data_IF_465571999549
#
_entry.id   IF_465571999549
#
_cell.length_a   1.000
_cell.length_b   1.000
_cell.length_c   1.000
_cell.angle_alpha   90.00
_cell.angle_beta   90.00
_cell.angle_gamma   90.00
#
_symmetry.space_group_name_H-M   'P 1'
#
loop_
_entity.id
_entity.type
_entity.pdbx_description
1 polymer ?
#
# COMPACT_ATOMS: atom_id res chain seq x y z
N UNK A 1 -37.41 -41.66 3.47
CA UNK A 1 -36.73 -40.60 2.39
C UNK A 1 -36.29 -39.38 2.35
N UNK A 2 -37.36 -38.10 2.47
CA UNK A 2 -36.59 -36.87 2.63
C UNK A 2 -35.51 -36.48 3.87
N UNK A 3 -36.07 -36.58 4.97
CA UNK A 3 -35.00 -36.63 5.69
C UNK A 3 -33.46 -37.68 5.78
N UNK A 4 -33.35 -38.85 5.25
CA UNK A 4 -32.27 -39.72 5.09
C UNK A 4 -31.75 -38.68 4.13
N UNK A 5 -32.43 -38.14 2.84
CA UNK A 5 -31.49 -37.39 2.04
C UNK A 5 -31.04 -36.05 2.60
N UNK A 6 -31.76 -35.54 3.69
CA UNK A 6 -31.45 -34.04 4.12
C UNK A 6 -30.29 -34.79 5.32
N UNK A 7 -30.80 -35.16 5.86
CA UNK A 7 -29.15 -35.75 6.71
C UNK A 7 -27.71 -36.00 5.72
N UNK A 8 -28.19 -36.96 4.68
CA UNK A 8 -26.96 -36.86 3.80
C UNK A 8 -26.36 -35.50 3.36
N UNK A 9 -27.33 -34.73 2.92
CA UNK A 9 -27.07 -33.54 2.75
C UNK A 9 -26.39 -32.68 4.15
N UNK A 10 -26.31 -32.74 4.61
CA UNK A 10 -26.22 -31.59 5.91
C UNK A 10 -24.60 -32.68 6.54
N UNK A 11 -24.66 -33.65 6.06
CA UNK A 11 -23.01 -34.52 6.24
C UNK A 11 -22.08 -34.10 4.83
N UNK A 12 -22.85 -33.83 3.92
CA UNK A 12 -21.69 -33.53 2.50
C UNK A 12 -21.68 -32.18 3.08
N UNK A 13 -22.38 -30.90 3.68
CA UNK A 13 -22.18 -29.94 3.84
C UNK A 13 -21.05 -29.95 4.59
N UNK A 14 -20.88 -30.69 6.03
CA UNK A 14 -20.07 -30.82 7.04
C UNK A 14 -18.62 -31.45 6.31
N UNK A 15 -18.77 -32.10 5.21
CA UNK A 15 -17.69 -32.81 4.73
C UNK A 15 -16.77 -31.61 3.56
N UNK A 16 -17.73 -30.79 3.02
CA UNK A 16 -17.76 -30.00 2.46
C UNK A 16 -16.58 -28.67 2.89
N UNK A 17 -17.02 -28.26 4.38
CA UNK A 17 -16.34 -28.02 4.84
C UNK A 17 -15.05 -28.19 5.35
N UNK A 18 -14.52 -29.45 5.24
CA UNK A 18 -13.40 -29.95 6.05
C UNK A 18 -12.21 -30.35 4.57
N UNK A 19 -12.54 -30.47 3.56
CA UNK A 19 -11.95 -30.44 2.62
C UNK A 19 -11.21 -29.21 1.89
N UNK A 20 -9.72 -29.14 2.75
CA UNK A 20 -9.27 -28.49 2.24
C UNK A 20 -9.75 -27.00 1.34
N UNK A 21 -10.01 -25.84 1.76
CA UNK A 21 -10.99 -24.60 2.03
C UNK A 21 -10.16 -23.85 1.87
N UNK A 22 -8.54 -23.38 1.60
CA UNK A 22 -7.51 -22.76 0.71
C UNK A 22 -7.63 -22.80 -0.63
N UNK A 23 -7.14 -24.69 -0.65
CA UNK A 23 -6.97 -25.21 -1.94
C UNK A 23 -7.53 -24.62 -2.98
N UNK A 24 -9.40 -24.77 -2.81
CA UNK A 24 -10.40 -25.20 -3.67
C UNK A 24 -10.98 -23.42 -4.03
N UNK A 25 -10.61 -22.46 -2.69
CA UNK A 25 -10.01 -21.34 -3.33
C UNK A 25 -9.37 -20.94 -3.91
N UNK A 26 -8.25 -21.34 -4.17
CA UNK A 26 -7.18 -20.62 -5.03
C UNK A 26 -7.51 -21.12 -6.35
N UNK A 27 -8.27 -22.55 -6.69
CA UNK A 27 -8.70 -23.47 -8.03
C UNK A 27 -9.52 -22.29 -8.49
N UNK A 28 -11.38 -22.06 -7.54
CA UNK A 28 -12.14 -21.15 -8.34
C UNK A 28 -11.39 -20.06 -8.60
N UNK A 29 -10.83 -19.26 -7.93
CA UNK A 29 -10.20 -17.89 -8.06
C UNK A 29 -9.25 -18.10 -9.55
N UNK A 30 -8.49 -18.98 -9.67
CA UNK A 30 -8.42 -19.64 -11.08
C UNK A 30 -8.91 -19.67 -12.64
N UNK A 31 -10.19 -20.54 -12.08
CA UNK A 31 -10.84 -20.23 -13.33
C UNK A 31 -11.62 -18.97 -13.25
N UNK A 32 -11.63 -18.35 -11.97
CA UNK A 32 -12.28 -16.78 -12.64
C UNK A 32 -11.42 -16.10 -13.27
N UNK A 33 -10.30 -15.70 -12.92
CA UNK A 33 -9.17 -15.39 -14.16
C UNK A 33 -9.35 -15.69 -15.12
N UNK A 34 -9.50 -17.46 -15.38
CA UNK A 34 -9.85 -17.67 -16.98
C UNK A 34 -10.97 -17.19 -17.83
N UNK A 35 -12.21 -16.69 -17.19
CA UNK A 35 -12.99 -16.33 -17.42
C UNK A 35 -12.85 -15.03 -17.88
N UNK A 36 -12.53 -14.48 -16.96
CA UNK A 36 -11.82 -12.81 -17.11
C UNK A 36 -10.79 -12.97 -18.48
N UNK A 37 -10.20 -13.73 -18.44
CA UNK A 37 -8.87 -13.41 -19.78
C UNK A 37 -9.49 -13.61 -21.00
N UNK A 38 -10.60 -14.83 -20.76
CA UNK A 38 -11.93 -14.81 -21.67
C UNK A 38 -12.83 -13.63 -22.43
N UNK A 39 -13.10 -13.04 -21.54
CA UNK A 39 -13.94 -11.47 -21.85
C UNK A 39 -13.12 -10.94 -22.23
N UNK A 40 -11.77 -10.65 -21.82
CA UNK A 40 -10.67 -9.86 -21.99
C UNK A 40 -10.44 -9.75 -23.73
N UNK A 41 -10.52 -11.35 -24.27
CA UNK A 41 -9.95 -11.37 -25.63
C UNK A 41 -10.96 -11.15 -26.37
N UNK A 42 -12.44 -11.30 -25.87
CA UNK A 42 -13.12 -10.99 -26.43
C UNK A 42 -13.44 -9.53 -26.50
N UNK A 43 -13.38 -8.62 -25.78
CA UNK A 43 -13.77 -7.28 -25.66
C UNK A 43 -12.63 -6.65 -26.37
N UNK A 44 -10.89 -7.15 -25.86
CA UNK A 44 -9.77 -6.60 -27.19
C UNK A 44 -9.97 -6.75 -28.63
N UNK A 45 -10.48 -7.96 -29.38
CA UNK A 45 -11.26 -7.87 -30.15
C UNK A 45 -12.45 -7.06 -31.32
N UNK A 46 -13.03 -6.98 -30.19
CA UNK A 46 -14.39 -5.96 -30.81
C UNK A 46 -13.71 -4.47 -30.53
N UNK A 47 -12.75 -4.20 -29.93
CA UNK A 47 -12.20 -2.30 -29.85
C UNK A 47 -11.40 -2.64 -31.19
N UNK A 48 -10.43 -3.58 -31.46
CA UNK A 48 -9.56 -3.66 -32.69
C UNK A 48 -10.49 -3.75 -34.29
N UNK A 49 -11.38 -3.79 -34.26
CA UNK A 49 -12.37 -4.35 -35.08
C UNK A 49 -12.52 -2.84 -35.65
N UNK A 50 -13.03 -1.85 -34.83
CA UNK A 50 -13.35 -0.48 -34.92
C UNK A 50 -12.75 0.96 -35.62
N UNK A 51 -11.24 0.04 -35.59
CA UNK A 51 -9.90 0.93 -35.91
C UNK A 51 -9.69 0.63 -36.97
N UNK A 52 -10.22 -0.25 -38.06
CA UNK A 52 -10.34 -0.55 -39.31
C UNK A 52 -11.01 -0.47 -40.42
N UNK A 53 -11.76 0.50 -40.32
CA UNK A 53 -12.82 1.26 -41.34
C UNK A 53 -12.69 2.61 -41.77
N UNK A 54 -11.49 3.28 -41.09
CA UNK A 54 -11.12 4.29 -42.21
C UNK A 54 -9.71 4.36 -43.05
N UNK A 55 -9.77 4.63 -44.12
CA UNK A 55 -8.70 4.54 -45.22
C UNK A 55 -9.28 3.13 -46.60
N UNK A 56 -10.17 4.20 -46.77
CA UNK A 56 -10.19 3.60 -48.63
C UNK A 56 -11.02 4.25 -49.43
N UNK A 57 -10.70 5.68 -49.55
CA UNK A 57 -11.59 6.91 -50.35
C UNK A 57 -9.43 7.53 -51.07
N UNK A 58 -9.11 6.63 -51.58
CA UNK A 58 -8.02 7.38 -52.59
C UNK A 58 -8.25 7.07 -53.67
N UNK A 59 -8.56 7.96 -54.62
CA UNK A 59 -8.85 8.37 -56.09
C UNK A 59 -7.84 7.59 -56.90
N UNK A 60 -8.08 7.17 -57.95
CA UNK A 60 -7.25 6.29 -58.99
C UNK A 60 -6.05 7.66 -59.58
N UNK A 61 -4.75 6.65 -59.68
CA UNK A 61 -4.20 6.80 -60.75
C UNK A 61 -3.21 5.46 -61.08
N UNK A 62 -3.70 5.11 -62.10
CA UNK A 62 -3.15 4.12 -62.96
C UNK A 62 -1.99 4.82 -63.39
N UNK A 63 -0.18 3.82 -63.33
CA UNK A 63 0.65 4.16 -63.94
C UNK A 63 0.84 2.63 -63.52
N UNK A 64 1.67 1.94 -64.75
CA UNK A 64 1.64 0.39 -64.82
C UNK A 64 3.49 0.36 -64.93
N UNK A 65 3.94 -0.45 -64.53
CA UNK A 65 5.23 -1.58 -64.70
C UNK A 65 6.61 -0.76 -64.43
N UNK A 66 7.32 -1.31 -63.45
CA UNK A 66 8.62 -2.22 -64.14
C UNK A 66 9.31 -2.87 -63.22
N UNK A 67 9.68 -4.07 -63.52
CA UNK A 67 10.57 -5.01 -62.71
C UNK A 67 12.05 -4.41 -62.11
N UNK A 68 12.09 -4.08 -60.97
CA UNK A 68 13.08 -4.69 -60.28
C UNK A 68 13.73 -5.53 -59.14
N UNK A 69 13.84 -6.29 -59.02
CA UNK A 69 14.92 -7.43 -58.22
C UNK A 69 16.09 -6.48 -57.56
N UNK A 70 16.04 -6.14 -56.70
CA UNK A 70 17.30 -5.53 -56.21
C UNK A 70 16.84 -5.82 -54.16
N UNK A 71 18.18 -6.84 -53.81
CA UNK A 71 18.11 -7.21 -52.47
C UNK A 71 18.49 -5.59 -51.43
N UNK A 72 18.17 -5.39 -50.52
CA UNK A 72 18.28 -4.86 -49.24
C UNK A 72 17.78 -5.04 -47.92
N UNK A 73 18.63 -5.83 -46.90
CA UNK A 73 18.41 -6.15 -45.65
C UNK A 73 17.99 -4.77 -45.46
N UNK A 74 17.81 -4.79 -43.83
CA UNK A 74 17.13 -3.46 -42.93
C UNK A 74 16.27 -3.19 -43.50
N UNK A 75 14.90 -3.52 -43.35
CA UNK A 75 13.29 -2.98 -42.72
C UNK A 75 13.37 -2.55 -41.63
N UNK A 76 13.62 -1.75 -40.94
CA UNK A 76 12.84 -1.31 -39.53
C UNK A 76 11.16 -1.16 -39.83
N UNK A 77 10.53 -1.51 -39.23
CA UNK A 77 9.01 -1.27 -39.17
C UNK A 77 8.12 -2.45 -38.83
N UNK A 78 8.29 -2.60 -37.01
CA UNK A 78 6.76 -2.96 -36.42
C UNK A 78 7.42 -2.68 -35.01
N UNK A 79 8.02 -1.64 -34.47
CA UNK A 79 7.72 -1.01 -33.24
C UNK A 79 6.33 -0.32 -32.98
N UNK A 80 5.22 -1.15 -33.08
CA UNK A 80 3.63 -0.38 -32.55
C UNK A 80 3.07 -2.00 -31.54
N UNK A 81 3.24 -1.52 -30.20
CA UNK A 81 2.53 -2.14 -29.37
C UNK A 81 3.61 -2.36 -27.99
N UNK A 82 4.64 -1.88 -27.63
CA UNK A 82 4.90 -2.60 -26.34
C UNK A 82 4.19 -2.52 -25.48
N UNK A 83 3.22 -1.27 -24.77
CA UNK A 83 2.95 -0.77 -23.97
C UNK A 83 1.39 -1.56 -23.49
N UNK A 84 0.60 -2.07 -24.49
CA UNK A 84 -0.29 -2.68 -23.68
C UNK A 84 -0.40 -4.41 -24.12
N UNK A 85 1.24 -4.87 -24.21
CA UNK A 85 1.50 -6.21 -23.83
C UNK A 85 1.82 -6.66 -22.21
N UNK A 86 2.58 -5.33 -21.86
CA UNK A 86 2.26 -5.79 -20.49
C UNK A 86 1.10 -5.63 -19.37
N UNK A 87 0.04 -5.32 -19.91
CA UNK A 87 -1.62 -5.18 -19.40
C UNK A 87 -1.77 -6.50 -19.33
N UNK A 88 -1.67 -7.03 -20.84
CA UNK A 88 -2.14 -8.16 -20.99
C UNK A 88 -1.42 -9.69 -20.77
N UNK A 89 -0.39 -9.43 -20.22
CA UNK A 89 0.63 -10.64 -19.93
C UNK A 89 0.01 -10.59 -18.55
N UNK A 90 0.06 -9.20 -17.83
CA UNK A 90 -0.64 -9.44 -16.33
C UNK A 90 -1.79 -10.24 -16.10
N UNK A 91 -3.21 -10.00 -17.27
CA UNK A 91 -4.51 -10.67 -16.82
C UNK A 91 -4.00 -12.34 -17.28
N UNK A 92 -3.11 -12.56 -18.26
CA UNK A 92 -2.98 -14.42 -18.17
C UNK A 92 -1.74 -14.44 -17.62
N UNK A 93 -1.05 -13.70 -16.79
CA UNK A 93 -0.06 -14.85 -15.65
C UNK A 93 -0.97 -14.36 -13.99
N UNK A 94 -1.95 -13.66 -13.90
CA UNK A 94 -2.81 -13.76 -12.87
C UNK A 94 -2.76 -14.79 -11.61
N UNK A 95 -3.64 -15.81 -12.83
CA UNK A 95 -3.32 -17.44 -12.46
C UNK A 95 -2.45 -18.40 -12.37
N UNK A 96 -1.34 -17.89 -13.14
CA UNK A 96 -0.14 -18.81 -12.40
C UNK A 96 0.49 -17.98 -11.58
N UNK A 97 0.85 -16.90 -11.04
CA UNK A 97 1.03 -15.91 -10.40
C UNK A 97 0.59 -16.23 -8.58
N UNK A 98 -0.75 -16.45 -8.66
CA UNK A 98 -1.54 -16.87 -7.51
C UNK A 98 -1.66 -18.68 -7.16
N UNK A 99 -1.73 -19.25 -7.98
CA UNK A 99 -0.85 -20.58 -7.68
C UNK A 99 0.69 -21.13 -7.51
N UNK A 100 1.57 -19.87 -7.83
CA UNK A 100 2.99 -20.31 -7.80
C UNK A 100 3.13 -19.78 -6.09
N UNK A 101 2.12 -18.54 -5.88
CA UNK A 101 2.42 -17.98 -4.34
C UNK A 101 1.80 -19.56 -3.18
N UNK A 102 0.52 -19.69 -3.59
CA UNK A 102 -0.08 -20.99 -2.79
C UNK A 102 0.25 -21.92 -2.40
N UNK A 103 1.28 -22.51 -3.69
CA UNK A 103 2.06 -23.63 -3.83
C UNK A 103 3.95 -23.22 -2.72
N UNK A 104 4.27 -22.48 -3.16
CA UNK A 104 5.46 -21.49 -2.45
C UNK A 104 5.04 -21.92 -0.96
N UNK A 105 3.71 -21.25 -0.22
CA UNK A 105 3.39 -21.63 1.26
C UNK A 105 3.40 -23.45 1.31
N UNK A 106 2.57 -24.21 0.43
CA UNK A 106 2.00 -25.47 0.48
C UNK A 106 3.14 -26.26 0.67
N UNK A 107 4.50 -25.80 0.13
CA UNK A 107 5.67 -26.72 -0.06
C UNK A 107 6.36 -26.48 1.19
N UNK A 108 6.17 -25.40 2.19
CA UNK A 108 6.78 -25.01 3.51
C UNK A 108 6.01 -25.70 5.02
N UNK A 109 4.32 -25.22 4.76
CA UNK A 109 3.68 -25.80 5.58
C UNK A 109 3.02 -26.42 5.50
N UNK A 110 2.52 -27.49 4.29
CA UNK A 110 1.66 -28.26 4.29
C UNK A 110 0.30 -28.35 4.29
N UNK A 111 -0.15 -29.71 4.19
CA UNK A 111 -1.78 -29.71 4.40
C UNK A 111 -2.20 -28.30 5.93
N UNK A 112 -2.04 -27.80 6.56
CA UNK A 112 -2.01 -26.92 7.48
C UNK A 112 -2.35 -25.69 6.50
N UNK A 113 -1.89 -25.32 5.47
CA UNK A 113 -1.77 -24.54 4.79
C UNK A 113 -2.30 -24.48 3.72
N UNK A 114 -2.55 -25.73 3.29
CA UNK A 114 -4.02 -25.95 2.16
C UNK A 114 -5.60 -26.16 3.14
N UNK A 115 -5.60 -26.18 4.19
CA UNK A 115 -6.78 -25.71 5.07
C UNK A 115 -7.00 -24.29 5.34
N UNK A 116 -5.66 -23.64 5.72
CA UNK A 116 -5.55 -21.99 6.15
C UNK A 116 -6.57 -21.88 6.70
N UNK A 117 -6.66 -20.80 7.22
CA UNK A 117 -7.80 -19.93 8.35
C UNK A 117 -8.49 -19.18 7.65
N UNK A 118 -9.48 -19.05 8.82
CA UNK A 118 -10.75 -18.16 8.44
C UNK A 118 -10.60 -16.92 7.92
N UNK A 119 -9.33 -16.50 8.41
CA UNK A 119 -9.03 -14.59 7.80
C UNK A 119 -9.18 -15.20 6.44
N UNK A 120 -8.59 -16.34 5.80
CA UNK A 120 -7.72 -16.00 4.54
C UNK A 120 -8.72 -16.49 3.89
N UNK A 121 -9.79 -17.54 4.24
CA UNK A 121 -10.96 -17.62 3.65
C UNK A 121 -12.05 -17.10 3.69
N UNK A 122 -12.37 -15.09 4.51
CA UNK A 122 -13.00 -15.03 4.05
C UNK A 122 -12.44 -13.90 3.43
N UNK A 123 -11.04 -13.56 3.42
CA UNK A 123 -10.40 -12.16 2.11
C UNK A 123 -10.65 -13.39 0.40
N UNK A 124 -10.26 -14.43 0.34
CA UNK A 124 -10.23 -15.23 -0.98
C UNK A 124 -11.54 -15.00 -1.43
N UNK A 125 -12.61 -15.05 -0.54
CA UNK A 125 -14.08 -15.86 -1.24
C UNK A 125 -14.20 -13.81 -1.85
N UNK A 126 -14.12 -13.09 -0.64
CA UNK A 126 -14.49 -12.01 -0.81
C UNK A 126 -13.72 -11.19 -2.31
N UNK A 127 -12.59 -11.74 -2.67
CA UNK A 127 -11.78 -11.22 -4.15
C UNK A 127 -12.45 -12.14 -4.87
N UNK A 128 -13.04 -13.17 -4.93
CA UNK A 128 -13.94 -14.14 -5.87
C UNK A 128 -15.25 -13.70 -6.39
N UNK A 129 -15.79 -13.00 -5.36
CA UNK A 129 -16.74 -12.37 -5.95
C UNK A 129 -16.90 -11.22 -6.51
N UNK A 130 -16.29 -10.48 -6.20
CA UNK A 130 -15.75 -9.23 -6.75
C UNK A 130 -15.40 -9.48 -8.03
N UNK A 131 -14.24 -10.14 -8.32
CA UNK A 131 -14.00 -9.95 -9.48
C UNK A 131 -15.10 -11.08 -10.47
N UNK A 132 -16.07 -11.95 -10.02
CA UNK A 132 -17.02 -13.02 -10.50
C UNK A 132 -18.12 -11.64 -10.88
N UNK A 133 -18.48 -10.96 -10.07
CA UNK A 133 -19.22 -9.37 -10.26
C UNK A 133 -18.86 -9.19 -11.12
N UNK A 134 -17.65 -8.33 -11.34
CA UNK A 134 -17.20 -7.34 -12.31
C UNK A 134 -17.11 -7.80 -14.04
N UNK A 135 -17.24 -9.30 -14.36
CA UNK A 135 -17.03 -10.51 -15.15
C UNK A 135 -18.97 -10.49 -15.44
N UNK A 136 -19.79 -10.35 -14.60
CA UNK A 136 -21.24 -10.72 -14.74
C UNK A 136 -21.73 -9.43 -15.05
N UNK A 137 -20.88 -7.77 -14.78
CA UNK A 137 -21.62 -6.88 -14.91
C UNK A 137 -21.13 -6.57 -16.31
N UNK A 138 -19.93 -6.83 -16.64
CA UNK A 138 -19.65 -6.64 -18.08
C UNK A 138 -20.13 -7.32 -19.67
N UNK A 139 -20.58 -8.48 -18.57
CA UNK A 139 -21.04 -9.61 -19.77
C UNK A 139 -22.50 -8.95 -20.12
N UNK A 140 -23.17 -8.40 -18.74
CA UNK A 140 -24.81 -7.99 -18.78
C UNK A 140 -24.69 -6.35 -19.76
N UNK A 141 -23.53 -5.73 -19.67
CA UNK A 141 -23.31 -4.66 -19.81
C UNK A 141 -23.36 -4.72 -21.71
N UNK A 142 -22.55 -5.60 -22.14
CA UNK A 142 -22.15 -6.37 -23.18
C UNK A 142 -23.36 -6.86 -24.22
N UNK A 143 -24.26 -7.30 -23.29
CA UNK A 143 -25.42 -7.90 -23.89
C UNK A 143 -26.38 -6.89 -24.09
N UNK A 144 -26.74 -5.71 -23.36
CA UNK A 144 -27.87 -4.86 -23.45
C UNK A 144 -27.15 -4.07 -24.52
N UNK A 145 -26.13 -3.66 -24.50
CA UNK A 145 -25.13 -2.32 -25.66
C UNK A 145 -25.62 -2.95 -26.63
N UNK A 146 -25.54 -4.41 -26.97
CA UNK A 146 -25.45 -4.74 -28.61
C UNK A 146 -26.86 -4.75 -29.40
N UNK A 147 -27.74 -3.56 -28.53
CA UNK A 147 -29.30 -3.71 -29.25
C UNK A 147 -29.17 -2.05 -28.89
N UNK A 148 -29.00 -1.20 -28.19
CA UNK A 148 -28.42 -0.16 -27.65
C UNK A 148 -27.46 1.09 -28.47
N UNK A 149 -26.15 0.63 -28.24
CA UNK A 149 -25.23 1.31 -28.68
C UNK A 149 -24.10 0.62 -29.15
N UNK A 150 -22.55 0.88 -29.73
CA UNK A 150 -21.46 -0.29 -30.01
C UNK A 150 -20.22 0.84 -29.14
N UNK A 151 -19.94 1.98 -28.55
CA UNK A 151 -19.44 2.35 -27.80
C UNK A 151 -18.35 2.18 -26.35
N UNK A 152 -18.83 1.10 -26.09
CA UNK A 152 -17.93 0.78 -24.40
C UNK A 152 -17.21 -0.24 -24.20
N UNK A 153 -16.44 -0.71 -25.47
CA UNK A 153 -15.61 -2.00 -25.05
C UNK A 153 -14.34 -1.33 -24.58
N UNK A 154 -13.62 -0.39 -24.70
CA UNK A 154 -12.75 0.23 -23.90
C UNK A 154 -12.67 0.44 -21.93
N UNK A 155 -13.76 0.84 -22.07
CA UNK A 155 -13.80 1.13 -20.77
C UNK A 155 -14.17 0.07 -19.61
N UNK A 156 -14.91 -1.19 -20.34
CA UNK A 156 -15.28 -2.40 -19.97
C UNK A 156 -13.79 -3.16 -19.82
N UNK A 157 -12.67 -2.93 -21.13
CA UNK A 157 -11.77 -3.31 -20.53
C UNK A 157 -10.93 -2.84 -19.52
N UNK A 158 -10.62 -1.52 -19.04
CA UNK A 158 -10.01 -1.22 -18.28
C UNK A 158 -10.39 -1.20 -16.78
N UNK A 159 -11.96 -1.41 -16.60
CA UNK A 159 -12.35 -1.79 -15.41
C UNK A 159 -12.42 -3.45 -15.36
N UNK A 160 -12.45 -4.10 -16.28
CA UNK A 160 -11.53 -5.72 -16.07
C UNK A 160 -10.01 -5.50 -15.70
N UNK A 161 -9.21 -4.94 -16.56
CA UNK A 161 -8.12 -5.24 -15.78
C UNK A 161 -7.71 -4.88 -14.93
N UNK A 162 -8.24 -3.33 -14.28
CA UNK A 162 -8.49 -3.18 -12.77
C UNK A 162 -8.78 -4.06 -11.87
N UNK A 163 -9.88 -4.70 -11.75
CA UNK A 163 -10.83 -5.84 -10.74
C UNK A 163 -9.14 -6.78 -10.85
N UNK A 164 -8.95 -7.52 -12.45
CA UNK A 164 -7.87 -8.37 -12.20
C UNK A 164 -6.63 -8.12 -11.71
N UNK A 165 -6.18 -6.99 -11.64
CA UNK A 165 -5.20 -6.62 -10.69
C UNK A 165 -5.30 -6.56 -9.51
N UNK A 166 -6.57 -5.80 -9.03
CA UNK A 166 -6.58 -5.59 -7.58
C UNK A 166 -6.68 -6.96 -6.86
N UNK A 167 -7.46 -7.52 -7.95
CA UNK A 167 -7.94 -9.18 -6.99
C UNK A 167 -6.57 -9.86 -6.83
N UNK A 168 -6.07 -9.94 -7.70
CA UNK A 168 -4.16 -10.52 -7.69
C UNK A 168 -3.91 -10.13 -6.82
N UNK A 169 -3.35 -9.22 -6.82
CA UNK A 169 -2.74 -8.25 -5.02
C UNK A 169 -3.22 -8.50 -4.22
N UNK A 170 -4.50 -8.73 -4.38
CA UNK A 170 -5.18 -8.86 -2.72
C UNK A 170 -4.96 -10.09 -2.80
N UNK A 171 -5.34 -11.21 -3.23
CA UNK A 171 -5.24 -12.51 -3.10
C UNK A 171 -3.88 -13.48 -2.44
N UNK A 172 -2.60 -12.73 -3.63
CA UNK A 172 -0.96 -12.76 -2.94
C UNK A 172 -0.81 -12.17 -1.38
N UNK A 173 -1.44 -11.10 -1.08
CA UNK A 173 -1.05 -10.38 -0.01
C UNK A 173 -2.00 -11.44 0.70
N UNK A 174 -3.25 -12.00 0.85
CA UNK A 174 -3.87 -12.94 1.87
C UNK A 174 -2.92 -14.24 2.14
N UNK A 175 -2.89 -14.86 0.80
CA UNK A 175 -1.82 -16.51 1.20
C UNK A 175 -0.66 -15.72 1.60
N UNK A 176 0.54 -14.43 1.79
CA UNK A 176 1.34 -14.30 2.33
C UNK A 176 0.99 -14.08 4.23
N UNK A 177 -0.27 -13.21 4.04
CA UNK A 177 -0.40 -13.19 5.88
C UNK A 177 -0.49 -14.73 5.98
N UNK A 178 -1.39 -15.33 5.25
CA UNK A 178 -1.61 -16.84 6.01
C UNK A 178 -0.54 -17.20 6.43
N UNK A 179 0.17 -17.29 5.31
CA UNK A 179 1.42 -17.67 5.49
C UNK A 179 2.47 -17.62 7.01
N UNK A 180 2.61 -15.62 7.19
CA UNK A 180 3.05 -15.37 8.51
C UNK A 180 2.79 -15.76 9.66
N UNK A 181 1.23 -15.68 9.68
CA UNK A 181 0.44 -16.16 10.65
C UNK A 181 0.53 -17.46 11.40
N UNK A 182 0.94 -18.70 10.43
CA UNK A 182 1.20 -19.81 10.22
C UNK A 182 2.61 -20.25 10.66
N UNK A 183 3.18 -19.64 10.67
CA UNK A 183 5.07 -19.27 10.97
C UNK A 183 5.02 -19.55 12.73
N UNK A 184 5.72 -20.50 13.22
CA UNK A 184 5.95 -20.69 14.72
C UNK A 184 6.31 -19.36 15.15
N UNK A 185 6.01 -19.26 16.14
CA UNK A 185 7.08 -18.41 16.97
C UNK A 185 8.30 -18.22 17.01
N UNK A 186 9.22 -17.16 16.68
CA UNK A 186 10.63 -17.39 16.52
C UNK A 186 11.18 -18.06 18.28
N UNK A 187 11.47 -19.19 18.38
CA UNK A 187 12.24 -19.26 19.49
C UNK A 187 12.93 -17.60 20.58
N UNK A 188 12.03 -17.03 21.10
CA UNK A 188 12.29 -16.15 21.99
C UNK A 188 13.58 -16.28 22.96
N UNK A 189 14.30 -15.44 22.60
CA UNK A 189 15.97 -15.44 23.50
C UNK A 189 15.46 -15.91 24.85
N UNK A 190 16.25 -17.12 25.17
CA UNK A 190 15.82 -17.78 26.57
C UNK A 190 15.72 -16.96 27.58
N UNK A 191 15.33 -16.66 28.68
CA UNK A 191 14.84 -15.81 29.79
C UNK A 191 16.48 -15.73 30.29
N UNK A 192 17.51 -14.74 30.68
CA UNK A 192 18.87 -15.22 31.38
C UNK A 192 18.94 -15.83 32.06
N UNK A 193 19.53 -16.98 31.89
CA UNK A 193 20.52 -17.70 33.05
C UNK A 193 20.61 -17.18 33.77
N UNK A 194 20.15 -17.54 35.14
CA UNK A 194 20.42 -16.90 36.57
C UNK A 194 22.14 -16.88 36.55
N UNK A 195 23.10 -16.39 37.18
CA UNK A 195 24.39 -16.81 37.51
C UNK A 195 25.03 -17.64 37.63
N UNK A 196 25.98 -18.29 36.83
CA UNK A 196 26.42 -19.61 36.82
C UNK A 196 27.49 -19.58 37.78
N UNK A 197 27.18 -20.40 38.97
CA UNK A 197 28.15 -20.75 39.98
C UNK A 197 29.48 -20.95 39.00
N UNK A 198 30.86 -19.83 40.22
CA UNK A 198 31.79 -19.74 39.78
C UNK A 198 33.09 -21.09 39.63
N UNK A 199 33.26 -21.18 38.31
CA UNK A 199 34.63 -22.11 37.62
C UNK A 199 35.26 -22.19 39.13
N UNK A 200 35.77 -23.30 39.69
CA UNK A 200 37.03 -23.50 40.25
C UNK A 200 37.95 -23.95 39.77
N UNK A 201 39.01 -23.14 39.94
CA UNK A 201 40.58 -22.98 39.19
C UNK A 201 40.88 -24.19 40.14
N UNK A 202 41.71 -25.18 39.01
CA UNK A 202 42.48 -26.29 39.86
C UNK A 202 43.90 -25.41 40.46
N UNK A 203 44.28 -25.74 41.57
CA UNK A 203 45.25 -25.40 42.28
C UNK A 203 45.61 -24.32 43.83
N UNK A 204 44.05 -24.21 44.05
CA UNK A 204 44.00 -23.88 45.61
C UNK A 204 44.01 -24.40 46.75
N UNK A 205 45.17 -24.41 48.30
CA UNK A 205 45.50 -25.39 49.07
C UNK A 205 43.78 -25.87 49.90
N UNK A 206 43.76 -26.58 50.62
CA UNK A 206 42.90 -26.92 51.29
C UNK A 206 42.52 -26.56 52.46
N UNK A 207 41.68 -25.70 52.80
CA UNK A 207 40.83 -25.70 54.55
C UNK A 207 39.77 -26.04 54.84
N UNK A 208 40.18 -26.21 56.10
CA UNK A 208 39.07 -27.22 56.75
C UNK A 208 37.85 -27.43 56.92
N UNK A 209 36.90 -28.54 56.86
CA UNK A 209 35.83 -28.92 57.38
C UNK A 209 34.61 -28.08 58.54
N UNK A 210 34.03 -27.90 58.73
CA UNK A 210 33.08 -27.96 59.72
C UNK A 210 31.48 -27.11 59.88
N UNK A 211 30.53 -27.47 59.88
CA UNK A 211 29.27 -28.41 59.61
C UNK A 211 28.05 -27.33 59.67
N UNK A 212 27.18 -28.07 58.68
CA UNK A 212 25.59 -27.65 58.51
C UNK A 212 24.98 -27.69 59.52
N UNK A 213 23.34 -26.62 59.92
CA UNK A 213 22.27 -26.65 60.76
C UNK A 213 21.62 -26.40 59.92
N UNK A 214 20.35 -27.21 59.95
CA UNK A 214 19.10 -27.38 59.30
C UNK A 214 18.01 -26.76 59.51
N UNK A 215 17.22 -26.74 58.38
CA UNK A 215 15.98 -26.29 57.63
C UNK A 215 14.44 -26.78 58.66
N UNK A 216 13.79 -25.50 59.17
CA UNK A 216 12.33 -25.40 59.45
C UNK A 216 11.66 -24.57 59.54
N UNK A 217 10.16 -24.29 58.94
CA UNK A 217 9.23 -22.98 57.82
C UNK A 217 8.42 -22.49 58.64
N UNK A 218 7.03 -22.52 57.87
CA UNK A 218 6.70 -20.79 57.76
C UNK A 218 5.49 -20.64 58.33
N UNK A 219 5.24 -19.39 58.50
CA UNK A 219 4.27 -18.47 59.24
C UNK A 219 3.30 -17.95 57.84
N UNK A 220 1.96 -18.60 58.20
CA UNK A 220 0.63 -17.06 57.40
C UNK A 220 0.33 -16.31 57.98
N UNK A 221 -0.61 -15.53 57.40
CA UNK A 221 -1.64 -14.69 58.10
C UNK A 221 -1.01 -13.10 58.18
N UNK A 222 -1.53 -12.20 57.55
CA UNK A 222 -3.39 -12.12 57.20
C UNK A 222 -3.41 -10.79 56.78
N UNK A 223 -4.32 -10.67 55.49
CA UNK A 223 -4.91 -9.51 55.07
C UNK A 223 -5.58 -8.30 55.91
N UNK A 224 -5.41 -7.13 55.22
CA UNK A 224 -6.35 -6.08 55.77
C UNK A 224 -6.26 -5.17 54.50
N UNK A 225 -7.33 -4.43 53.64
CA UNK A 225 -7.57 -3.98 53.19
C UNK A 225 -8.25 -2.74 53.98
N UNK A 226 -8.42 -1.79 53.62
CA UNK A 226 -9.04 0.04 53.39
C UNK A 226 -8.51 1.09 52.94
N UNK A 227 -8.23 1.39 51.63
CA UNK A 227 -9.53 2.33 51.29
C UNK A 227 -9.29 4.08 52.07
N UNK A 228 -8.56 4.75 51.08
CA UNK A 228 -9.13 5.69 50.37
C UNK A 228 -8.69 6.99 51.41
N UNK A 229 -8.30 8.14 51.28
CA UNK A 229 -8.94 9.49 50.33
C UNK A 229 -9.30 10.48 51.42
N UNK A 230 -9.25 11.63 51.80
CA UNK A 230 -8.99 12.97 50.84
C UNK A 230 -9.26 14.10 51.68
N UNK A 231 -8.06 15.21 50.96
CA UNK A 231 -8.70 17.06 51.41
C UNK A 231 -9.28 17.42 52.42
N UNK A 232 -8.65 18.76 52.89
CA UNK A 232 -8.04 19.99 51.89
C UNK A 232 -8.48 21.06 53.19
N UNK A 233 -7.64 21.90 53.30
CA UNK A 233 -7.54 23.41 53.34
C UNK A 233 -8.62 24.07 54.81
N UNK A 234 -8.80 25.13 55.28
CA UNK A 234 -7.82 26.58 54.69
C UNK A 234 -7.68 27.40 56.60
N UNK A 235 -7.42 28.38 56.43
CA UNK A 235 -6.88 29.84 56.88
C UNK A 235 -7.36 29.84 58.12
N UNK A 236 -7.11 30.90 58.93
CA UNK A 236 -6.53 32.05 58.87
C UNK A 236 -5.45 32.84 59.98
N UNK A 237 -4.47 33.72 60.06
CA UNK A 237 -3.75 34.35 60.66
C UNK A 237 -4.53 34.69 62.37
N UNK A 238 -3.00 35.34 63.41
CA UNK A 238 -1.89 36.37 63.21
C UNK A 238 -1.43 36.48 64.81
N UNK A 239 -0.39 36.28 64.22
CA UNK A 239 0.50 36.89 65.71
C UNK A 239 2.03 37.05 66.12
N UNK A 240 2.72 38.01 65.45
CA UNK A 240 4.43 38.58 65.72
C UNK A 240 4.93 38.01 67.12
N UNK A 241 6.12 37.60 66.66
CA UNK A 241 7.71 38.28 67.07
C UNK A 241 8.66 38.12 66.46
N UNK A 242 9.05 38.86 66.28
CA UNK A 242 10.80 39.63 65.89
C UNK A 242 11.91 38.54 66.68
N UNK A 243 12.82 37.76 66.29
CA UNK A 243 14.26 37.33 66.62
C UNK A 243 15.21 37.51 65.22
N UNK A 244 16.35 38.49 65.04
CA UNK A 244 17.41 38.40 64.46
C UNK A 244 18.55 37.62 65.20
N UNK A 245 19.93 37.62 64.79
CA UNK A 245 20.05 36.91 63.54
C UNK A 245 21.28 35.53 63.82
N UNK A 246 21.47 34.76 63.06
CA UNK A 246 22.86 34.02 63.25
C UNK A 246 22.99 33.26 61.68
N UNK A 247 24.51 33.31 61.17
CA UNK A 247 24.66 33.86 59.51
C UNK A 247 24.36 31.91 58.72
N UNK A 248 23.42 31.81 57.98
CA UNK A 248 23.83 30.68 57.36
C UNK A 248 24.84 30.45 56.43
N UNK A 249 25.01 29.04 56.24
CA UNK A 249 26.10 28.75 55.07
C UNK A 249 25.74 29.12 53.33
N UNK A 250 26.97 29.23 53.16
CA UNK A 250 27.05 29.76 51.53
C UNK A 250 26.22 28.86 50.57
N UNK A 251 25.42 28.92 49.62
CA UNK A 251 24.73 28.25 48.87
C UNK A 251 25.69 27.59 47.99
N UNK A 252 25.80 26.18 47.50
CA UNK A 252 26.43 25.47 46.81
C UNK A 252 26.17 26.17 45.12
N UNK A 253 27.26 26.54 44.13
CA UNK A 253 26.76 26.73 42.97
C UNK A 253 25.68 26.24 42.03
N UNK A 254 24.75 26.55 41.71
CA UNK A 254 23.93 25.97 40.67
C UNK A 254 24.34 25.47 39.49
N UNK A 255 24.69 24.63 39.06
CA UNK A 255 25.60 24.01 37.43
C UNK A 255 24.41 25.18 36.72
N UNK A 256 25.30 25.70 35.95
CA UNK A 256 24.69 26.28 34.65
C UNK A 256 23.20 25.09 34.05
N UNK A 257 22.38 25.59 33.69
CA UNK A 257 21.24 24.47 32.57
C UNK A 257 22.37 24.08 31.73
N UNK A 258 22.25 22.48 31.71
CA UNK A 258 23.06 22.11 30.65
C UNK A 258 22.52 22.45 29.50
N UNK A 259 23.11 23.36 28.60
CA UNK A 259 23.14 23.69 27.14
C UNK A 259 22.13 22.07 27.04
N UNK A 260 20.65 21.99 26.30
CA UNK A 260 20.45 20.87 25.57
C UNK A 260 21.54 20.06 24.70
N UNK A 261 21.50 18.65 25.27
CA UNK A 261 23.02 17.66 24.44
C UNK A 261 22.34 18.56 22.92
N UNK A 262 23.44 18.73 21.79
CA UNK A 262 22.92 19.18 20.34
C UNK A 262 21.55 18.41 19.81
N UNK A 263 20.64 19.21 19.78
CA UNK A 263 19.50 18.74 20.05
C UNK A 263 19.30 18.41 18.27
N UNK A 264 19.52 17.00 18.05
CA UNK A 264 19.10 16.21 16.89
C UNK A 264 18.23 16.84 16.17
N UNK A 265 18.71 17.70 15.27
CA UNK A 265 17.54 18.94 13.90
C UNK A 265 16.54 18.24 13.54
N UNK A 266 15.69 17.32 14.67
CA UNK A 266 14.57 16.80 14.18
C UNK A 266 13.74 17.73 13.92
N UNK A 267 13.98 18.05 12.85
CA UNK A 267 12.99 19.53 12.56
C UNK A 267 11.68 18.64 12.52
N UNK A 268 10.68 19.65 13.56
CA UNK A 268 9.50 19.11 13.63
C UNK A 268 8.67 19.58 12.11
N UNK A 269 9.26 20.11 11.49
CA UNK A 269 8.20 20.68 9.83
C UNK A 269 8.38 19.38 9.44
N UNK A 270 7.12 19.25 8.62
CA UNK A 270 6.47 18.48 8.21
C UNK A 270 7.66 18.02 6.69
N UNK A 271 7.24 19.28 6.01
CA UNK A 271 8.56 19.44 4.88
C UNK A 271 10.10 19.86 4.91
N UNK A 272 10.85 19.64 4.37
CA UNK A 272 12.10 20.26 3.40
C UNK A 272 12.07 21.52 3.82
N UNK A 273 13.01 22.45 4.43
CA UNK A 273 12.52 23.74 4.11
C UNK A 273 12.67 24.26 2.28
N UNK A 274 13.90 23.35 1.51
CA UNK A 274 13.72 23.38 -0.27
C UNK A 274 11.92 23.10 -0.68
N UNK A 275 11.88 21.97 -0.12
CA UNK A 275 10.36 21.67 -0.61
C UNK A 275 9.69 22.81 -0.24
N UNK A 276 9.32 23.45 0.80
CA UNK A 276 8.62 24.53 0.97
C UNK A 276 9.03 25.59 0.49
N UNK A 277 9.65 26.10 0.40
CA UNK A 277 10.18 27.15 -0.56
C UNK A 277 9.23 27.06 -2.03
N UNK A 278 9.60 26.03 -2.32
CA UNK A 278 9.50 25.56 -3.48
C UNK A 278 7.62 25.67 -3.79
N UNK A 279 6.87 25.54 -2.69
CA UNK A 279 5.35 25.40 -2.68
C UNK A 279 5.32 26.56 -1.97
N UNK A 280 5.96 27.69 -1.93
CA UNK A 280 5.47 29.66 -1.22
C UNK A 280 5.61 30.23 -2.48
N UNK A 281 6.66 29.90 -3.34
CA UNK A 281 6.87 30.19 -4.72
C UNK A 281 6.97 29.56 -5.81
N UNK A 282 5.79 29.58 -6.65
CA UNK A 282 5.21 29.28 -8.45
C UNK A 282 6.23 28.98 -9.31
N UNK A 283 6.88 30.30 -9.19
CA UNK A 283 8.26 30.62 -10.22
C UNK A 283 9.42 30.24 -10.16
N UNK A 284 9.57 29.59 -8.45
CA UNK A 284 11.12 28.62 -8.43
C UNK A 284 11.35 27.03 -9.02
N UNK A 285 12.17 27.65 -9.64
CA UNK A 285 12.20 25.97 -10.63
C UNK A 285 12.87 25.04 -9.79
N UNK A 286 13.17 23.58 -10.28
CA UNK A 286 13.96 22.67 -9.73
C UNK A 286 15.65 23.05 -9.30
N UNK A 287 16.32 22.51 -8.49
CA UNK A 287 17.66 22.61 -8.81
C UNK A 287 18.43 21.92 -9.82
N UNK A 288 19.56 22.32 -10.29
CA UNK A 288 20.11 21.81 -11.31
C UNK A 288 20.59 20.50 -10.79
N UNK A 289 20.66 19.87 -9.46
CA UNK A 289 20.59 18.29 -9.18
C UNK A 289 19.41 17.62 -9.67
N UNK A 290 18.32 18.09 -10.20
CA UNK A 290 17.38 17.24 -10.66
C UNK A 290 17.45 17.06 -12.51
N UNK A 291 17.99 18.53 -12.59
CA UNK A 291 18.06 18.38 -14.20
C UNK A 291 18.85 16.71 -14.88
N UNK A 292 18.23 16.31 -16.21
CA UNK A 292 19.80 15.60 -16.43
C UNK A 292 21.01 15.50 -16.05
N UNK A 293 21.91 14.28 -15.96
CA UNK A 293 22.77 14.63 -15.70
C UNK A 293 23.13 15.41 -13.71
N UNK A 294 21.98 15.52 -12.81
CA UNK A 294 21.87 15.48 -11.75
C UNK A 294 22.35 14.78 -10.56
N UNK A 295 22.77 14.65 -9.10
CA UNK A 295 22.78 13.76 -8.36
C UNK A 295 21.09 13.14 -7.96
N UNK A 296 20.21 13.81 -8.15
CA UNK A 296 18.85 13.51 -7.81
C UNK A 296 18.63 13.89 -5.97
N UNK A 297 19.85 14.86 -5.32
CA UNK A 297 19.78 14.76 -4.18
C UNK A 297 19.35 16.62 -3.82
N UNK A 298 18.74 16.46 -2.97
CA UNK A 298 18.03 18.21 -2.20
C UNK A 298 19.24 18.70 -1.86
N UNK A 299 19.18 20.02 -2.39
CA UNK A 299 20.53 20.99 -2.05
C UNK A 299 20.28 20.96 -0.22
N UNK A 300 19.47 21.04 0.36
CA UNK A 300 19.21 21.69 1.42
C UNK A 300 19.41 20.04 2.70
N UNK A 301 18.36 18.89 2.39
CA UNK A 301 18.39 18.19 3.10
C UNK A 301 19.46 17.00 2.94
N UNK A 302 19.75 16.98 1.42
CA UNK A 302 20.69 15.54 0.96
C UNK A 302 19.27 14.50 0.59
N UNK A 303 18.24 14.56 0.70
CA UNK A 303 17.51 13.45 0.91
C UNK A 303 17.69 12.74 -0.83
N UNK A 304 17.84 11.54 -1.20
CA UNK A 304 18.02 11.44 -2.35
C UNK A 304 16.28 11.37 -3.01
N UNK A 305 16.11 11.88 -4.49
CA UNK A 305 14.71 11.59 -4.72
C UNK A 305 14.76 10.79 -5.95
N UNK A 306 14.14 9.46 -6.21
CA UNK A 306 14.21 8.98 -7.19
C UNK A 306 13.43 9.78 -8.57
N UNK A 307 13.53 10.84 -9.30
CA UNK A 307 12.88 11.67 -10.49
C UNK A 307 13.62 11.40 -11.30
N UNK A 308 12.88 10.25 -12.67
CA UNK A 308 13.30 10.24 -14.02
C UNK A 308 13.43 12.01 -14.61
N UNK A 309 13.87 12.25 -15.18
CA UNK A 309 13.92 13.61 -15.92
C UNK A 309 13.84 13.95 -17.10
N UNK A 310 12.22 14.25 -17.55
CA UNK A 310 11.74 14.39 -18.59
C UNK A 310 10.26 12.99 -18.54
N UNK A 311 10.42 12.40 -17.33
CA UNK A 311 8.99 11.90 -17.75
C UNK A 311 8.25 12.40 -16.36
N UNK A 312 7.14 12.00 -16.27
CA UNK A 312 5.90 12.54 -15.32
C UNK A 312 5.08 11.30 -14.98
N UNK A 313 3.54 11.70 -14.05
CA UNK A 313 2.75 10.69 -13.60
C UNK A 313 1.59 10.92 -14.17
N UNK A 314 1.30 10.41 -14.22
CA UNK A 314 -0.30 10.65 -14.94
C UNK A 314 -1.15 9.44 -13.89
N UNK A 315 -2.53 10.56 -13.65
CA UNK A 315 -3.43 9.57 -12.19
C UNK A 315 -4.71 10.49 -12.89
N UNK A 316 -5.69 9.37 -13.46
CA UNK A 316 -7.14 9.12 -13.65
C UNK A 316 -7.85 9.52 -12.44
N UNK A 317 -9.02 10.38 -12.90
CA UNK A 317 -9.49 10.22 -11.86
C UNK A 317 -10.98 10.26 -12.11
N UNK A 318 -12.38 10.06 -11.31
CA UNK A 318 -13.62 10.24 -12.14
C UNK A 318 -13.98 11.97 -11.62
N UNK A 319 -14.41 12.20 -13.02
CA UNK A 319 -14.72 13.74 -13.26
C UNK A 319 -16.67 14.06 -12.64
N UNK A 320 -17.20 14.95 -13.02
CA UNK A 320 -18.48 15.41 -12.91
C UNK A 320 -19.30 13.97 -13.63
N UNK A 321 -20.45 13.98 -13.04
CA UNK A 321 -21.67 13.15 -13.54
C UNK A 321 -22.38 14.18 -13.94
N UNK A 322 -22.75 13.64 -15.68
CA UNK A 322 -23.64 14.27 -15.97
C UNK A 322 -25.18 13.71 -16.90
N UNK A 323 -25.91 14.07 -16.26
CA UNK A 323 -27.63 13.55 -16.17
C UNK A 323 -27.17 13.91 -17.90
N UNK A 324 -27.33 12.55 -19.00
CA UNK A 324 -28.16 12.61 -20.20
C UNK A 324 -29.40 12.19 -20.54
N UNK A 325 -30.51 12.79 -20.94
CA UNK A 325 -31.77 12.40 -21.17
C UNK A 325 -32.04 11.57 -19.54
N UNK A 326 -33.66 10.86 -20.17
CA UNK A 326 -34.36 10.03 -18.66
C UNK A 326 -33.19 9.19 -18.03
N UNK A 327 -32.39 9.79 -17.07
CA UNK A 327 -31.77 8.91 -15.80
C UNK A 327 -30.09 8.30 -16.39
N UNK A 328 -29.62 8.57 -17.68
CA UNK A 328 -28.09 7.82 -17.66
C UNK A 328 -27.19 9.30 -17.24
N UNK A 329 -26.50 8.49 -16.46
CA UNK A 329 -25.01 9.41 -15.99
C UNK A 329 -23.63 8.97 -16.47
N UNK A 330 -23.54 10.24 -17.00
CA UNK A 330 -22.40 9.95 -17.73
C UNK A 330 -21.20 10.45 -16.55
N UNK A 331 -20.48 9.72 -16.38
CA UNK A 331 -18.85 9.87 -15.23
C UNK A 331 -18.08 10.17 -16.41
N UNK A 332 -17.02 11.49 -16.52
CA UNK A 332 -16.32 11.24 -17.32
C UNK A 332 -15.16 11.61 -16.37
N UNK A 333 -13.81 10.85 -17.04
CA UNK A 333 -12.74 10.51 -16.65
C UNK A 333 -12.16 11.95 -17.06
N UNK A 334 -11.19 11.99 -15.66
CA UNK A 334 -10.34 13.31 -16.29
C UNK A 334 -8.77 13.06 -15.66
N UNK A 335 -7.73 13.11 -16.71
CA UNK A 335 -6.18 12.52 -16.19
C UNK A 335 -5.43 13.90 -15.99
N UNK A 336 -4.83 13.55 -15.29
CA UNK A 336 -3.73 14.56 -14.42
C UNK A 336 -2.43 14.46 -14.42
N UNK A 337 -1.86 14.93 -15.29
CA UNK A 337 0.04 14.81 -15.47
C UNK A 337 0.43 15.45 -14.14
N UNK A 338 1.26 14.58 -13.26
CA UNK A 338 1.95 15.31 -11.82
C UNK A 338 2.96 15.84 -12.40
N UNK A 339 3.82 17.35 -12.50
CA UNK A 339 5.58 17.15 -12.74
C UNK A 339 6.30 16.65 -11.46
N UNK A 340 7.67 17.09 -11.81
CA UNK A 340 8.29 16.44 -11.17
C UNK A 340 8.62 17.64 -10.10
N UNK A 341 7.96 18.78 -10.24
CA UNK A 341 8.28 19.64 -9.12
C UNK A 341 7.13 19.61 -8.44
N UNK A 342 6.23 19.00 -8.11
CA UNK A 342 5.25 18.37 -7.45
C UNK A 342 5.68 17.43 -6.53
N UNK A 343 6.55 16.43 -7.08
CA UNK A 343 6.68 15.27 -6.11
C UNK A 343 8.24 15.78 -4.90
N UNK A 344 8.86 16.38 -5.86
CA UNK A 344 9.86 17.55 -4.80
C UNK A 344 9.71 18.12 -3.97
N UNK A 345 8.34 19.34 -4.17
CA UNK A 345 8.13 19.88 -2.85
C UNK A 345 7.14 19.31 -2.07
N UNK A 346 6.92 17.98 -2.28
CA UNK A 346 6.37 17.19 -0.90
C UNK A 346 7.63 16.55 -0.35
N UNK A 347 8.60 16.53 -0.40
CA UNK A 347 9.55 15.63 0.56
C UNK A 347 9.89 16.13 1.67
N UNK A 348 10.16 14.83 2.70
CA UNK A 348 10.55 15.62 3.53
C UNK A 348 12.08 15.84 4.03
N UNK A 349 12.48 16.33 5.28
CA UNK A 349 13.99 16.10 5.91
C UNK A 349 14.48 14.87 6.16
N UNK A 350 13.11 14.29 6.75
CA UNK A 350 13.75 13.27 7.62
C UNK A 350 13.62 11.71 6.84
N UNK A 351 13.18 12.09 5.07
CA UNK A 351 12.78 11.09 3.93
C UNK A 351 11.89 11.19 4.18
N UNK A 352 11.20 10.26 2.99
CA UNK A 352 9.76 10.06 2.01
C UNK A 352 9.22 10.98 2.24
N UNK A 353 7.96 11.54 1.74
CA UNK A 353 6.79 12.77 1.19
C UNK A 353 5.46 12.44 2.51
N UNK A 354 5.17 13.98 2.51
CA UNK A 354 4.36 14.09 2.35
C UNK A 354 3.30 14.55 1.58
N UNK A 355 1.78 14.64 1.97
CA UNK A 355 0.75 15.28 0.57
C UNK A 355 0.95 16.77 1.02
N UNK A 356 1.05 17.20 -0.38
CA UNK A 356 0.95 18.86 0.07
C UNK A 356 -0.68 19.64 -0.36
N UNK A 357 -1.64 18.70 -0.82
CA UNK A 357 -2.73 18.73 -0.84
C UNK A 357 -3.51 18.83 0.18
N UNK A 358 -3.25 17.55 1.17
CA UNK A 358 -3.47 17.26 2.13
C UNK A 358 -3.37 18.32 3.88
N UNK A 359 -2.49 18.83 3.10
CA UNK A 359 -1.64 19.85 4.39
C UNK A 359 -2.33 21.45 4.01
N UNK A 360 -3.06 21.20 3.22
CA UNK A 360 -3.36 22.29 2.48
C UNK A 360 -5.04 22.51 2.91
N UNK A 361 -5.45 21.26 2.78
CA UNK A 361 -7.18 21.28 1.89
C UNK A 361 -7.56 19.79 3.52
N UNK A 362 -7.41 19.32 3.85
CA UNK A 362 -7.60 18.46 4.59
C UNK A 362 -7.28 18.63 6.22
N UNK A 363 -7.47 18.19 7.46
CA UNK A 363 -7.41 17.82 8.81
C UNK A 363 -6.43 17.42 9.34
N UNK A 364 -6.00 16.66 8.65
CA UNK A 364 -4.68 15.75 9.06
C UNK A 364 -3.86 15.59 7.32
N UNK A 365 -2.77 15.57 7.99
CA UNK A 365 -1.19 15.47 7.05
C UNK A 365 -1.21 14.24 7.07
N UNK A 366 -1.25 13.76 5.60
CA UNK A 366 -0.75 12.23 5.03
C UNK A 366 0.89 12.20 4.73
N UNK A 367 1.56 11.80 5.48
CA UNK A 367 2.96 10.86 4.98
C UNK A 367 2.64 9.55 4.22
N UNK A 368 3.73 9.58 3.37
CA UNK A 368 3.72 8.53 2.58
C UNK A 368 6.08 7.88 2.49
N UNK A 369 6.28 6.63 2.37
CA UNK A 369 6.97 6.55 2.19
C UNK A 369 8.01 6.80 0.96
N UNK A 370 7.51 6.35 0.08
CA UNK A 370 8.10 6.92 -1.35
C UNK A 370 7.12 7.55 -2.61
N UNK A 371 7.49 7.53 -3.46
CA UNK A 371 6.86 8.45 -4.57
C UNK A 371 5.43 7.47 -4.98
N UNK A 372 5.74 6.30 -4.90
CA UNK A 372 4.52 5.03 -5.25
C UNK A 372 3.47 4.97 -4.44
N UNK A 373 3.32 5.48 -3.19
CA UNK A 373 2.91 5.66 -2.13
C UNK A 373 2.07 6.64 -1.99
N UNK A 374 2.62 7.78 -2.23
CA UNK A 374 2.26 9.84 -2.70
C UNK A 374 1.16 9.82 -3.69
N UNK A 375 1.53 8.69 -5.04
CA UNK A 375 1.05 9.04 -6.16
C UNK A 375 -0.55 8.26 -5.92
N UNK A 376 -0.46 6.95 -5.09
CA UNK A 376 -1.48 6.24 -5.06
C UNK A 376 -2.54 7.02 -3.79
N UNK A 377 -2.34 7.69 -2.98
CA UNK A 377 -2.56 8.46 -2.10
C UNK A 377 -3.40 10.15 -2.60
N UNK A 378 -2.61 10.68 -4.03
CA UNK A 378 -3.22 11.61 -4.67
C UNK A 378 -4.76 10.91 -5.07
N UNK A 379 -4.35 9.87 -5.90
CA UNK A 379 -5.51 9.45 -6.87
C UNK A 379 -6.57 8.46 -5.65
N UNK A 380 -6.28 8.56 -4.90
CA UNK A 380 -7.68 7.64 -3.78
C UNK A 380 -8.38 9.20 -3.05
N UNK A 381 -7.66 9.49 -2.25
CA UNK A 381 -8.04 10.48 -1.22
C UNK A 381 -8.39 11.97 -2.12
N UNK A 382 -7.78 12.38 -3.23
CA UNK A 382 -8.06 13.72 -3.58
C UNK A 382 -9.15 14.10 -4.97
N UNK A 383 -9.79 15.03 -4.80
CA UNK A 383 -10.58 14.90 -6.25
C UNK A 383 -9.88 16.00 -6.94
N UNK A 384 -10.97 15.55 -8.23
CA UNK A 384 -10.53 16.35 -9.09
C UNK A 384 -10.14 17.92 -9.16
N UNK A 385 -11.17 18.63 -8.31
CA UNK A 385 -10.53 19.75 -8.17
C UNK A 385 -9.99 20.02 -7.02
N UNK A 386 -9.12 19.54 -6.46
CA UNK A 386 -8.27 19.70 -5.30
C UNK A 386 -6.97 19.24 -6.05
N UNK A 387 -6.70 18.26 -7.06
CA UNK A 387 -5.79 18.61 -8.18
C UNK A 387 -5.69 20.17 -8.76
N UNK A 388 -6.78 20.13 -9.51
CA UNK A 388 -6.51 21.52 -9.94
C UNK A 388 -5.73 22.87 -9.14
N UNK A 389 -6.05 22.93 -8.02
CA UNK A 389 -5.69 23.93 -7.29
C UNK A 389 -4.17 23.83 -7.38
N UNK A 390 -3.40 22.76 -7.57
CA UNK A 390 -1.68 22.74 -7.42
C UNK A 390 -1.13 22.94 -9.09
N UNK A 391 -0.32 24.04 -9.16
CA UNK A 391 0.27 24.66 -10.80
C UNK A 391 1.06 23.46 -11.19
N UNK A 392 1.62 22.70 -10.57
CA UNK A 392 2.17 21.45 -11.18
C UNK A 392 1.45 19.73 -11.19
N UNK A 393 0.56 19.95 -11.08
CA UNK A 393 -0.43 19.06 -11.62
C UNK A 393 -1.45 19.79 -13.06
N UNK A 394 -0.80 19.11 -14.04
CA UNK A 394 -1.70 19.83 -15.41
C UNK A 394 -2.50 18.67 -16.01
N UNK A 395 -4.01 19.24 -16.22
CA UNK A 395 -4.70 18.33 -17.02
C UNK A 395 -4.34 18.04 -18.28
N UNK A 396 -4.69 16.67 -18.97
CA UNK A 396 -3.70 16.15 -20.20
C UNK A 396 -5.30 16.21 -20.70
N UNK A 397 -6.50 15.72 -20.62
CA UNK A 397 -7.35 15.49 -21.27
C UNK A 397 -9.02 16.12 -20.37
N UNK A 398 -9.21 17.11 -21.09
CA UNK A 398 -10.63 17.62 -20.32
C UNK A 398 -11.68 16.16 -21.60
N UNK A 399 -11.85 15.37 -21.24
CA UNK A 399 -13.30 14.73 -22.02
C UNK A 399 -14.26 15.97 -21.86
N UNK A 400 -14.85 16.75 -22.36
CA UNK A 400 -15.56 18.02 -21.98
C UNK A 400 -16.93 17.64 -20.86
N UNK A 401 -17.34 18.03 -20.31
CA UNK A 401 -18.65 17.83 -19.29
C UNK A 401 -19.39 18.63 -20.07
#
# INVERSE_FOLDING_TARGET
>A
MREETEKTIEAAKGLLQDLVVVVSLVRTLTDSFGSASDLYRKLKRKAGAKDSDDEDDRSHIQIPSRRRRRDSMFGSGKSKGDYSDSEEELIFTSSSQIRAEYERGYRKLGEPFARGDVTTHTQLQSQIIKLQQTVLNIQQDLLLSTYLAPSSSHSHLVRLIQATRTTRAASIASLNMQYQRMLPPLPSPLPPRGPDPPLKVPGAFPQPDHPRPPSRPPLRHKKRMSSSSSSSSNESEEKVVKILPVPGPKPKPIPPPQAPPPSSRYSTRLFCIYAKDLQLSPRLHLANAYKPGGNGKCPFCRTHITIQPGKAWEIVVDGCSRKVGQGFVEIASRTFRIRNRFIVKCHRDTGGFACVLCARFKESDTVCRGIESLMDHLWREHTSEELERDVDIVEISKDAC
#
